data_IF_361988015371
#
_entry.id   IF_361988015371
#
_cell.length_a   1.000
_cell.length_b   1.000
_cell.length_c   1.000
_cell.angle_alpha   90.00
_cell.angle_beta   90.00
_cell.angle_gamma   90.00
#
_symmetry.space_group_name_H-M   'P 1'
#
loop_
_entity.id
_entity.type
_entity.pdbx_description
1 polymer ?
#
# COMPACT_ATOMS: atom_id res chain seq x y z
N UNK A 1 -21.56 47.57 -11.68
CA UNK A 1 -21.30 48.21 -13.40
C UNK A 1 -20.29 49.46 -13.39
N UNK A 2 -20.83 50.43 -12.84
CA UNK A 2 -20.12 51.85 -12.84
C UNK A 2 -18.71 51.56 -12.09
N UNK A 3 -18.84 50.71 -10.98
CA UNK A 3 -17.41 50.72 -10.32
C UNK A 3 -16.24 50.22 -10.91
N UNK A 4 -16.31 49.64 -11.52
CA UNK A 4 -14.95 49.18 -12.38
C UNK A 4 -14.58 50.04 -13.30
N UNK A 5 -15.05 51.15 -14.06
CA UNK A 5 -15.14 52.35 -14.62
C UNK A 5 -14.04 53.21 -14.40
N UNK A 6 -13.96 53.10 -12.65
CA UNK A 6 -12.86 54.47 -12.35
C UNK A 6 -11.93 53.89 -11.84
N UNK A 7 -11.65 52.43 -12.15
CA UNK A 7 -10.33 52.24 -11.56
C UNK A 7 -9.16 52.18 -12.98
N UNK A 8 -9.75 52.63 -14.12
CA UNK A 8 -9.00 52.35 -15.31
C UNK A 8 -8.73 53.66 -15.80
N UNK A 9 -8.97 54.76 -14.98
CA UNK A 9 -8.66 56.51 -15.44
C UNK A 9 -7.57 56.76 -14.58
N UNK A 10 -6.48 56.08 -13.50
CA UNK A 10 -6.15 56.68 -12.56
C UNK A 10 -4.35 55.90 -12.89
N UNK A 11 -4.59 55.00 -13.83
CA UNK A 11 -3.16 54.35 -14.38
C UNK A 11 -2.78 54.82 -15.81
N UNK A 12 -3.18 55.96 -16.10
CA UNK A 12 -2.63 56.49 -17.40
C UNK A 12 -1.86 57.74 -16.92
N UNK A 13 -1.31 57.79 -16.25
CA UNK A 13 -0.51 58.67 -16.05
C UNK A 13 1.23 59.00 -15.31
N UNK A 14 2.01 58.16 -15.99
CA UNK A 14 3.61 58.51 -15.59
C UNK A 14 4.10 57.49 -16.92
N UNK A 15 4.88 58.39 -18.15
CA UNK A 15 6.02 57.94 -18.62
C UNK A 15 7.29 58.82 -18.48
N UNK A 16 8.10 58.20 -17.87
CA UNK A 16 9.68 58.61 -17.66
C UNK A 16 10.39 57.86 -18.09
N UNK A 17 11.57 58.26 -19.48
CA UNK A 17 12.61 57.21 -19.87
C UNK A 17 13.28 56.66 -18.64
N UNK A 18 14.20 55.93 -18.92
CA UNK A 18 15.41 55.59 -18.48
C UNK A 18 15.88 54.26 -19.79
N UNK A 19 16.80 54.55 -20.64
CA UNK A 19 17.20 53.18 -21.44
C UNK A 19 18.69 52.86 -21.01
N UNK A 20 19.22 51.72 -20.74
CA UNK A 20 20.19 51.35 -20.72
C UNK A 20 21.03 49.75 -20.92
N UNK A 21 21.35 49.19 -21.67
CA UNK A 21 22.16 48.28 -21.82
C UNK A 21 21.78 47.39 -21.30
N UNK A 22 20.67 46.07 -22.78
CA UNK A 22 21.67 44.47 -22.76
C UNK A 22 23.00 44.20 -22.50
N UNK A 23 23.11 43.59 -21.73
CA UNK A 23 24.65 42.72 -21.38
C UNK A 23 25.10 42.17 -20.30
N UNK A 24 24.06 42.59 -19.50
CA UNK A 24 24.40 41.84 -17.47
C UNK A 24 23.07 40.65 -17.59
N UNK A 25 22.11 40.52 -18.26
CA UNK A 25 21.23 39.20 -17.68
C UNK A 25 21.37 37.32 -18.46
N UNK A 26 22.69 37.85 -19.51
CA UNK A 26 23.09 36.64 -20.07
C UNK A 26 24.15 35.47 -19.36
N UNK A 27 24.17 36.21 -18.25
CA UNK A 27 25.22 35.10 -17.07
C UNK A 27 24.72 34.52 -15.57
N UNK A 28 23.32 34.84 -15.63
CA UNK A 28 22.55 34.56 -14.11
C UNK A 28 21.29 33.69 -14.96
N UNK A 29 22.03 32.80 -16.32
CA UNK A 29 20.62 32.12 -16.90
C UNK A 29 21.03 30.76 -16.47
N UNK A 30 22.12 30.73 -16.19
CA UNK A 30 23.21 28.95 -16.02
C UNK A 30 23.39 28.88 -14.70
N UNK A 31 22.15 29.15 -13.67
CA UNK A 31 23.11 28.57 -12.47
C UNK A 31 21.38 28.59 -11.43
N UNK A 32 20.49 28.13 -11.78
CA UNK A 32 19.24 27.30 -10.75
C UNK A 32 19.09 25.97 -11.50
N UNK A 33 20.25 24.90 -10.44
CA UNK A 33 19.68 23.33 -10.19
C UNK A 33 18.72 23.40 -9.47
N UNK A 34 17.63 23.08 -9.80
CA UNK A 34 16.55 22.67 -8.87
C UNK A 34 16.85 21.41 -8.52
N UNK A 35 17.48 21.32 -7.33
CA UNK A 35 17.65 19.99 -6.40
C UNK A 35 16.70 21.22 -5.15
N UNK A 36 16.12 20.08 -4.22
CA UNK A 36 15.67 20.56 -2.85
C UNK A 36 14.83 21.32 -2.75
N UNK A 37 13.66 21.46 -2.80
CA UNK A 37 12.64 22.29 -2.04
C UNK A 37 11.55 21.46 -1.40
N UNK A 38 11.69 20.64 -0.30
CA UNK A 38 11.05 20.28 0.79
C UNK A 38 11.20 21.11 1.30
N UNK A 39 10.40 22.15 1.81
CA UNK A 39 9.99 23.30 2.32
C UNK A 39 8.59 23.41 2.26
N UNK A 40 7.92 23.02 3.03
CA UNK A 40 6.58 23.13 3.35
C UNK A 40 6.55 25.31 3.83
N UNK A 41 6.17 25.90 3.01
CA UNK A 41 6.22 26.87 3.41
C UNK A 41 4.42 27.09 4.35
N UNK A 42 4.73 26.98 5.42
CA UNK A 42 3.53 27.43 6.24
C UNK A 42 3.29 28.83 5.56
N UNK A 43 2.22 29.32 5.19
CA UNK A 43 1.55 30.09 4.85
C UNK A 43 1.79 31.70 6.07
N UNK A 44 2.23 32.49 6.07
CA UNK A 44 2.15 33.20 7.30
C UNK A 44 1.33 33.95 7.35
N UNK A 45 0.79 33.84 8.79
CA UNK A 45 -0.37 33.58 9.65
C UNK A 45 -1.30 34.92 9.67
N UNK A 46 -0.48 35.90 9.13
CA UNK A 46 -0.89 37.22 8.71
C UNK A 46 -1.62 37.97 7.01
N UNK A 47 -2.27 36.75 6.67
CA UNK A 47 -3.33 37.06 5.61
C UNK A 47 -4.28 37.38 5.87
N UNK A 48 -4.76 38.43 6.08
CA UNK A 48 -6.36 38.83 6.21
C UNK A 48 -7.60 38.16 5.36
N UNK A 49 -7.84 36.68 6.35
CA UNK A 49 -8.49 35.86 6.16
C UNK A 49 -10.16 36.74 6.38
N UNK A 50 -10.69 37.32 5.12
CA UNK A 50 -12.26 37.37 4.87
C UNK A 50 -12.41 36.94 3.59
N UNK A 51 -12.68 35.77 3.31
CA UNK A 51 -13.64 35.69 2.68
C UNK A 51 -14.55 34.24 2.89
N UNK A 52 -16.11 34.47 2.98
CA UNK A 52 -17.17 33.78 3.57
C UNK A 52 -16.69 32.03 2.33
N UNK A 53 -16.26 32.24 1.13
CA UNK A 53 -15.64 30.71 0.66
C UNK A 53 -14.42 30.63 1.46
N UNK A 54 -13.61 31.04 2.02
CA UNK A 54 -12.64 30.26 2.77
C UNK A 54 -12.67 29.57 4.31
N UNK A 55 -13.91 29.86 4.76
CA UNK A 55 -14.83 29.75 5.77
C UNK A 55 -15.63 28.40 5.22
N UNK A 56 -16.23 28.34 4.27
CA UNK A 56 -16.86 27.41 3.23
C UNK A 56 -15.85 26.60 3.04
N UNK A 57 -15.05 26.68 2.40
CA UNK A 57 -13.77 25.50 1.85
C UNK A 57 -13.15 25.07 3.16
N UNK A 58 -13.11 25.52 4.73
CA UNK A 58 -12.63 25.08 6.10
C UNK A 58 -13.66 24.38 6.14
N UNK A 59 -15.23 24.38 5.79
CA UNK A 59 -16.18 24.00 6.56
C UNK A 59 -16.42 22.37 5.81
N UNK A 60 -16.15 22.58 4.17
CA UNK A 60 -16.18 21.21 2.84
C UNK A 60 -14.75 20.64 3.51
N UNK A 61 -13.99 21.10 3.80
CA UNK A 61 -12.79 20.72 4.29
C UNK A 61 -12.49 19.26 5.41
N UNK A 62 -13.09 20.01 6.32
CA UNK A 62 -13.71 19.46 7.77
C UNK A 62 -14.60 18.57 7.60
N UNK A 63 -15.82 18.67 6.64
CA UNK A 63 -16.45 17.53 6.64
C UNK A 63 -16.29 16.20 5.94
N UNK A 64 -14.81 16.52 4.52
CA UNK A 64 -14.33 15.66 4.21
C UNK A 64 -12.97 15.02 4.86
N UNK A 65 -13.14 15.51 6.37
CA UNK A 65 -11.86 14.93 6.81
C UNK A 65 -12.58 13.65 7.56
N UNK A 66 -11.93 12.59 6.84
CA UNK A 66 -12.75 11.02 7.08
C UNK A 66 -11.76 10.87 8.53
N UNK A 67 -12.17 11.21 9.77
CA UNK A 67 -11.34 10.54 11.00
C UNK A 67 -11.67 9.31 11.01
N UNK A 68 -10.40 8.34 11.19
CA UNK A 68 -10.03 6.98 11.37
C UNK A 68 -10.79 6.55 12.24
N UNK A 69 -11.78 5.71 11.98
CA UNK A 69 -13.01 5.16 12.80
C UNK A 69 -12.86 4.09 13.50
N UNK A 70 -11.83 3.44 13.53
CA UNK A 70 -11.11 2.01 13.90
C UNK A 70 -10.79 3.02 15.48
N UNK A 71 -11.11 2.05 16.34
CA UNK A 71 -10.80 2.36 17.72
C UNK A 71 -9.93 1.12 18.31
N UNK A 72 -9.10 1.26 19.49
CA UNK A 72 -7.89 1.06 19.63
C UNK A 72 -8.29 0.20 21.40
N UNK A 73 -8.39 -0.84 21.70
CA UNK A 73 -8.89 -1.57 22.15
C UNK A 73 -7.63 -2.22 23.93
N UNK A 74 -7.99 -1.56 24.50
CA UNK A 74 -6.90 -1.41 25.77
C UNK A 74 -7.18 -2.94 26.52
N UNK A 75 -5.86 -3.42 27.01
CA UNK A 75 -6.05 -4.74 27.83
C UNK A 75 -6.94 -4.94 28.87
N UNK A 76 -7.64 -4.01 29.99
CA UNK A 76 -8.70 -3.33 30.08
C UNK A 76 -10.16 -3.42 29.27
N UNK A 77 -9.96 -3.32 27.96
CA UNK A 77 -11.28 -3.74 27.47
C UNK A 77 -11.59 -2.22 27.38
N UNK A 78 -11.38 -1.31 27.49
CA UNK A 78 -11.72 -0.21 27.02
C UNK A 78 -11.56 0.18 25.98
N UNK A 79 -12.35 0.97 24.82
CA UNK A 79 -11.77 1.26 23.23
C UNK A 79 -11.75 2.95 23.52
N UNK A 80 -10.65 3.53 22.47
CA UNK A 80 -10.01 4.62 23.11
C UNK A 80 -10.13 5.13 21.03
N UNK A 81 -9.94 6.45 20.77
CA UNK A 81 -9.61 6.40 20.00
C UNK A 81 -8.00 6.20 19.69
N UNK A 82 -7.36 6.45 18.52
CA UNK A 82 -5.67 6.06 17.79
C UNK A 82 -4.98 7.60 18.77
N UNK A 83 -5.93 8.75 18.80
CA UNK A 83 -5.06 9.93 19.05
C UNK A 83 -5.14 10.18 20.75
N UNK A 84 -6.04 9.69 21.08
CA UNK A 84 -6.22 10.04 22.72
C UNK A 84 -5.24 8.02 22.84
N UNK A 85 -4.74 7.41 22.50
CA UNK A 85 -3.77 5.98 22.57
C UNK A 85 -2.41 6.81 22.91
N UNK A 86 -2.05 7.18 21.56
CA UNK A 86 -0.47 7.87 21.70
C UNK A 86 -0.56 8.93 22.30
N UNK A 87 -1.59 9.69 23.15
CA UNK A 87 -1.30 10.33 24.39
C UNK A 87 -0.94 9.89 25.69
N UNK A 88 -1.32 8.40 25.43
CA UNK A 88 -0.84 7.77 26.83
C UNK A 88 0.22 7.85 27.28
N UNK A 89 0.58 8.04 28.60
CA UNK A 89 1.82 7.21 29.35
C UNK A 89 1.89 5.66 29.25
N UNK A 90 2.75 5.03 28.64
CA UNK A 90 2.36 3.47 28.97
C UNK A 90 3.57 3.20 29.46
N UNK A 91 4.31 3.52 30.09
CA UNK A 91 5.26 3.59 31.02
C UNK A 91 4.76 3.47 32.69
N UNK A 92 3.62 4.08 32.43
CA UNK A 92 2.77 3.69 34.20
C UNK A 92 2.39 2.32 34.37
N UNK A 93 2.66 1.50 33.67
CA UNK A 93 1.70 0.44 34.14
C UNK A 93 1.95 -0.97 33.47
N UNK A 94 3.46 -1.19 34.15
CA UNK A 94 4.53 -2.36 34.23
C UNK A 94 4.95 -2.18 36.05
N UNK A 95 3.85 -2.66 36.85
CA UNK A 95 4.49 -3.03 38.00
C UNK A 95 5.08 -4.37 37.95
N UNK A 96 6.49 -4.13 36.70
CA UNK A 96 7.15 -5.94 36.79
C UNK A 96 7.38 -6.18 38.20
N UNK A 97 6.58 -7.58 38.63
CA UNK A 97 6.67 -7.81 39.41
C UNK A 97 7.97 -8.83 39.51
N UNK A 98 9.33 -7.84 40.08
CA UNK A 98 10.52 -8.48 40.54
C UNK A 98 10.04 -9.20 41.65
N UNK A 99 10.18 -10.45 41.10
CA UNK A 99 10.92 -11.45 42.40
C UNK A 99 11.35 -10.88 43.28
N UNK A 100 11.24 -11.04 44.46
CA UNK A 100 12.23 -10.26 45.72
C UNK A 100 13.51 -11.13 45.56
N UNK A 101 14.37 -10.46 45.88
CA UNK A 101 16.23 -10.65 45.49
C UNK A 101 15.98 -11.44 46.70
N UNK A 102 16.52 -13.48 46.41
CA UNK A 102 16.97 -14.34 47.00
C UNK A 102 17.78 -14.01 48.20
N UNK A 103 17.19 -14.29 49.57
CA UNK A 103 17.77 -14.45 50.60
C UNK A 103 19.56 -14.65 50.74
N UNK A 104 20.78 -13.97 51.49
CA UNK A 104 21.80 -14.64 51.39
C UNK A 104 21.85 -16.15 51.64
N UNK A 105 21.03 -16.58 52.69
CA UNK A 105 20.67 -18.02 53.70
C UNK A 105 20.29 -18.88 52.39
N UNK A 106 18.93 -18.39 51.77
CA UNK A 106 18.59 -19.40 50.35
C UNK A 106 19.56 -19.73 49.35
N UNK A 107 20.43 -18.73 48.87
CA UNK A 107 22.04 -18.78 47.77
C UNK A 107 22.59 -19.42 48.66
N UNK A 108 23.46 -19.72 49.39
CA UNK A 108 23.81 -20.39 50.58
C UNK A 108 23.51 -21.86 50.66
N UNK A 109 22.16 -22.34 50.45
CA UNK A 109 21.32 -23.57 50.65
C UNK A 109 21.63 -24.42 49.36
N UNK A 110 21.38 -23.67 48.20
CA UNK A 110 20.98 -24.14 47.00
C UNK A 110 22.32 -24.23 46.16
N UNK A 111 23.50 -23.28 46.49
CA UNK A 111 24.39 -22.94 45.24
C UNK A 111 25.33 -24.85 45.44
N UNK A 112 26.25 -24.44 44.62
CA UNK A 112 27.22 -25.92 44.01
C UNK A 112 27.49 -27.47 45.34
N UNK A 113 27.60 -26.60 46.60
CA UNK A 113 27.76 -27.30 47.78
C UNK A 113 27.42 -26.81 48.70
N UNK A 114 25.81 -25.93 48.65
CA UNK A 114 25.27 -25.75 49.87
C UNK A 114 24.78 -26.88 50.83
N UNK A 115 24.03 -27.84 49.33
CA UNK A 115 23.16 -28.97 50.48
C UNK A 115 24.70 -29.84 51.11
N UNK A 116 25.46 -30.24 50.77
CA UNK A 116 26.84 -30.80 51.65
C UNK A 116 27.20 -30.22 52.84
N UNK A 117 27.22 -29.28 53.03
CA UNK A 117 27.49 -28.41 54.67
C UNK A 117 26.46 -27.82 55.17
N UNK A 118 25.44 -27.42 54.50
CA UNK A 118 24.12 -26.40 55.39
C UNK A 118 23.24 -27.40 55.04
N UNK A 119 23.06 -28.49 54.40
CA UNK A 119 21.86 -29.24 53.75
C UNK A 119 21.63 -30.49 55.24
N UNK A 120 20.29 -30.21 55.33
CA UNK A 120 20.08 -31.43 56.80
C UNK A 120 19.94 -32.97 56.24
N UNK A 121 19.71 -33.77 56.68
CA UNK A 121 19.87 -35.39 56.51
C UNK A 121 19.28 -35.51 54.98
N UNK A 122 18.55 -34.98 54.66
CA UNK A 122 18.19 -35.76 53.12
C UNK A 122 18.97 -34.73 52.05
N UNK A 123 19.87 -33.72 52.34
CA UNK A 123 20.51 -33.19 51.01
C UNK A 123 22.15 -33.85 51.27
N UNK A 124 22.43 -34.57 52.40
CA UNK A 124 23.75 -35.13 52.74
C UNK A 124 23.38 -36.63 51.77
N UNK A 125 22.27 -37.36 51.89
CA UNK A 125 21.67 -38.45 51.47
C UNK A 125 21.60 -38.16 49.80
N UNK A 126 21.48 -37.15 48.99
CA UNK A 126 21.87 -37.30 47.54
C UNK A 126 22.71 -37.53 47.34
N UNK A 127 23.97 -36.45 47.73
CA UNK A 127 25.23 -36.32 47.57
C UNK A 127 25.79 -37.83 47.53
N UNK A 128 25.67 -38.62 49.04
CA UNK A 128 26.30 -39.54 48.83
C UNK A 128 25.66 -40.76 48.15
N UNK A 129 24.37 -40.77 47.08
CA UNK A 129 23.45 -41.50 46.40
C UNK A 129 24.64 -41.02 45.19
N UNK A 130 25.32 -40.07 44.61
CA UNK A 130 25.64 -39.59 43.56
C UNK A 130 27.50 -39.61 43.97
N UNK A 131 27.83 -40.21 44.64
CA UNK A 131 29.31 -40.51 45.04
C UNK A 131 29.41 -41.79 44.85
N UNK A 132 28.43 -42.80 45.54
CA UNK A 132 28.56 -43.91 45.40
C UNK A 132 27.72 -43.99 43.53
N UNK A 133 27.39 -43.54 42.55
CA UNK A 133 27.02 -43.56 41.56
C UNK A 133 28.43 -43.37 40.68
N UNK A 134 29.16 -42.60 40.95
CA UNK A 134 30.33 -42.29 40.32
C UNK A 134 31.20 -43.46 40.80
N UNK A 135 31.72 -44.07 41.69
CA UNK A 135 32.46 -45.24 42.47
C UNK A 135 31.89 -46.56 41.78
N UNK A 136 30.35 -46.06 41.40
CA UNK A 136 29.96 -48.04 40.92
C UNK A 136 29.93 -47.68 39.13
N UNK A 137 30.57 -46.76 38.34
CA UNK A 137 30.78 -46.46 37.43
C UNK A 137 32.27 -47.23 37.00
N UNK A 138 33.02 -46.56 37.86
CA UNK A 138 34.84 -47.29 37.67
C UNK A 138 34.81 -48.32 37.90
N UNK A 139 34.28 -49.30 39.18
CA UNK A 139 34.17 -50.83 39.36
C UNK A 139 33.51 -51.90 38.60
N UNK A 140 32.52 -51.29 38.06
CA UNK A 140 31.98 -52.36 37.36
C UNK A 140 31.75 -51.64 35.27
N UNK A 141 32.72 -52.65 34.72
CA UNK A 141 32.77 -52.80 33.10
C UNK A 141 31.32 -52.98 32.90
N UNK A 142 30.28 -53.38 33.45
CA UNK A 142 29.51 -54.29 32.93
C UNK A 142 28.19 -52.77 32.83
N UNK A 143 28.30 -51.93 34.13
CA UNK A 143 27.57 -50.40 34.29
C UNK A 143 28.29 -49.85 33.87
N UNK A 144 29.23 -49.69 33.18
CA UNK A 144 30.07 -48.75 32.81
C UNK A 144 29.26 -48.87 30.98
N UNK A 145 29.19 -50.46 30.60
CA UNK A 145 28.78 -50.67 29.26
C UNK A 145 27.56 -49.81 28.92
N UNK A 146 26.69 -50.64 29.64
CA UNK A 146 25.05 -49.98 30.30
C UNK A 146 24.61 -48.72 30.45
N UNK A 147 25.70 -47.93 30.70
CA UNK A 147 25.55 -46.26 31.07
C UNK A 147 26.31 -46.14 29.66
N UNK A 148 27.31 -45.92 28.73
CA UNK A 148 27.74 -45.73 27.61
C UNK A 148 26.83 -45.93 26.84
N UNK A 149 26.17 -47.20 26.45
CA UNK A 149 25.00 -47.90 25.58
C UNK A 149 23.47 -46.88 25.71
N UNK A 150 23.43 -46.61 27.00
CA UNK A 150 22.52 -45.48 27.22
C UNK A 150 22.94 -43.76 26.75
N UNK A 151 23.96 -43.99 27.02
CA UNK A 151 24.27 -42.45 27.24
C UNK A 151 25.19 -42.01 25.95
N UNK A 152 25.39 -42.81 25.44
CA UNK A 152 26.31 -42.47 23.65
C UNK A 152 24.39 -41.90 23.04
N UNK A 153 23.14 -42.45 22.99
CA UNK A 153 22.78 -41.95 22.07
C UNK A 153 22.61 -40.22 22.54
N UNK A 154 22.87 -39.55 23.44
CA UNK A 154 22.42 -38.25 23.92
C UNK A 154 23.79 -37.41 23.30
N UNK A 155 24.65 -37.91 22.89
CA UNK A 155 26.05 -37.23 22.71
C UNK A 155 26.01 -37.75 21.18
N UNK A 156 25.78 -38.52 20.65
CA UNK A 156 25.56 -39.28 18.94
C UNK A 156 24.37 -38.54 18.41
N UNK A 157 23.42 -38.03 19.12
CA UNK A 157 22.77 -37.56 19.05
C UNK A 157 22.78 -35.66 18.46
N UNK A 158 23.40 -35.40 19.05
CA UNK A 158 23.94 -34.15 19.05
C UNK A 158 25.11 -33.70 17.81
N UNK A 159 26.03 -34.90 17.45
CA UNK A 159 26.46 -34.80 16.21
C UNK A 159 25.59 -35.65 14.91
N UNK A 160 24.62 -36.18 15.06
CA UNK A 160 23.87 -36.45 13.76
C UNK A 160 22.83 -35.96 14.08
N UNK A 161 22.58 -35.19 14.22
CA UNK A 161 21.12 -33.88 14.33
C UNK A 161 21.76 -32.34 13.59
N UNK A 162 23.30 -32.41 13.39
CA UNK A 162 23.68 -31.29 12.38
C UNK A 162 23.27 -31.83 11.16
N UNK A 163 22.72 -30.64 10.03
CA UNK A 163 22.23 -31.12 9.16
C UNK A 163 23.22 -31.38 7.86
N UNK A 164 24.17 -31.19 8.02
CA UNK A 164 25.25 -31.13 6.68
C UNK A 164 25.71 -32.69 7.00
N UNK A 165 25.10 -33.26 7.87
CA UNK A 165 26.31 -35.06 7.75
C UNK A 165 25.18 -36.05 7.66
N UNK A 166 23.84 -36.04 8.46
CA UNK A 166 23.03 -37.02 8.19
C UNK A 166 21.45 -36.99 7.47
N UNK A 167 21.35 -35.68 6.73
CA UNK A 167 20.31 -35.91 6.00
C UNK A 167 20.18 -36.43 4.69
N UNK A 168 21.64 -36.98 4.21
CA UNK A 168 21.80 -37.85 3.08
C UNK A 168 21.99 -39.33 3.54
N UNK A 169 22.06 -39.66 4.98
CA UNK A 169 22.26 -40.92 5.38
C UNK A 169 20.89 -41.61 5.87
N UNK A 170 20.21 -40.79 6.85
CA UNK A 170 19.05 -41.09 7.26
C UNK A 170 17.41 -41.51 5.68
N UNK A 171 17.86 -41.13 5.05
CA UNK A 171 17.32 -41.08 3.37
C UNK A 171 17.64 -42.34 2.58
N UNK A 172 18.68 -42.99 2.90
CA UNK A 172 19.31 -44.29 2.22
C UNK A 172 19.11 -45.37 3.17
N UNK A 173 18.49 -45.45 4.41
CA UNK A 173 18.44 -46.72 4.91
C UNK A 173 17.07 -47.12 4.32
N UNK A 174 17.71 -48.31 4.23
CA UNK A 174 16.36 -49.27 3.38
C UNK A 174 14.74 -49.12 4.40
N UNK A 175 13.97 -49.29 4.00
CA UNK A 175 12.44 -49.21 4.50
C UNK A 175 12.18 -50.46 4.83
N UNK A 176 12.98 -51.02 6.41
CA UNK A 176 12.86 -52.41 6.65
C UNK A 176 11.42 -53.07 6.83
N UNK A 177 10.91 -53.28 6.11
CA UNK A 177 9.48 -53.96 6.02
C UNK A 177 9.21 -54.59 8.02
N UNK A 178 8.21 -53.33 8.41
CA UNK A 178 8.29 -53.81 9.98
C UNK A 178 7.17 -55.17 9.53
N UNK A 179 8.13 -56.20 10.35
CA UNK A 179 7.27 -57.83 10.37
C UNK A 179 6.28 -57.98 11.11
N UNK A 180 5.08 -57.02 11.58
CA UNK A 180 3.71 -56.77 12.25
C UNK A 180 2.56 -57.23 10.53
N UNK A 181 3.12 -56.80 8.94
CA UNK A 181 2.84 -56.84 8.58
C UNK A 181 2.09 -58.24 7.55
N UNK A 182 3.43 -59.33 8.10
CA UNK A 182 3.35 -60.31 7.62
C UNK A 182 2.53 -61.61 8.29
N UNK A 183 1.51 -61.95 7.62
CA UNK A 183 0.57 -63.02 8.44
C UNK A 183 1.25 -63.77 9.08
N UNK A 184 2.77 -64.90 8.44
CA UNK A 184 3.53 -65.59 8.88
C UNK A 184 4.05 -65.13 10.37
N UNK A 185 4.21 -64.33 10.33
CA UNK A 185 5.24 -63.69 11.52
C UNK A 185 3.73 -63.55 12.89
N UNK A 186 2.42 -63.27 12.24
CA UNK A 186 1.97 -63.26 13.51
C UNK A 186 1.11 -64.43 13.88
N UNK A 187 1.49 -65.58 12.87
CA UNK A 187 1.22 -67.24 13.49
C UNK A 187 2.44 -67.94 13.89
N UNK A 188 3.82 -67.51 13.65
CA UNK A 188 4.71 -68.38 14.47
C UNK A 188 4.57 -68.91 16.09
N UNK A 189 4.50 -69.83 16.21
CA UNK A 189 4.74 -70.41 17.99
C UNK A 189 3.18 -70.12 17.95
N UNK A 190 2.35 -69.72 17.94
CA UNK A 190 1.09 -69.35 18.36
C UNK A 190 0.46 -68.43 18.68
N UNK A 191 1.49 -67.25 18.05
CA UNK A 191 1.06 -65.88 18.29
C UNK A 191 1.48 -65.26 19.78
N UNK A 192 2.85 -66.20 20.20
CA UNK A 192 2.97 -65.75 21.51
C UNK A 192 4.81 -65.34 21.27
N UNK A 193 5.42 -65.18 20.09
CA UNK A 193 6.24 -64.70 19.59
C UNK A 193 6.17 -63.68 19.15
N UNK A 194 5.06 -63.36 18.53
CA UNK A 194 4.86 -61.92 17.82
C UNK A 194 4.25 -60.93 19.15
N UNK A 195 3.29 -61.43 19.95
CA UNK A 195 3.03 -60.62 21.63
C UNK A 195 4.44 -60.71 21.98
N UNK A 196 4.99 -61.30 22.35
CA UNK A 196 6.53 -60.81 22.96
C UNK A 196 7.21 -59.31 22.15
N UNK A 197 7.25 -59.78 20.85
CA UNK A 197 8.04 -58.69 19.84
C UNK A 197 7.05 -57.40 20.26
N UNK A 198 6.05 -57.71 19.92
CA UNK A 198 4.84 -56.55 19.82
C UNK A 198 4.88 -55.27 21.48
N UNK A 199 5.27 -55.90 22.28
CA UNK A 199 5.51 -55.73 23.74
C UNK A 199 6.63 -55.04 23.74
N UNK A 200 7.81 -55.66 23.37
CA UNK A 200 8.84 -55.13 23.09
C UNK A 200 8.94 -54.06 22.34
N UNK A 201 8.73 -53.53 21.40
CA UNK A 201 8.09 -52.97 20.31
C UNK A 201 7.50 -51.74 20.90
N UNK A 202 6.37 -51.72 21.19
CA UNK A 202 5.69 -50.55 22.31
C UNK A 202 6.38 -50.06 23.06
N UNK A 203 6.76 -50.85 24.21
CA UNK A 203 8.05 -50.28 25.08
C UNK A 203 8.49 -49.73 24.81
N UNK A 204 9.73 -49.93 23.49
CA UNK A 204 10.78 -49.04 22.78
C UNK A 204 10.42 -48.03 22.45
N UNK A 205 9.16 -47.95 21.84
CA UNK A 205 8.45 -46.67 21.15
C UNK A 205 7.74 -45.72 22.05
N UNK A 206 7.40 -46.34 23.08
CA UNK A 206 6.82 -45.61 24.67
C UNK A 206 8.37 -45.16 25.02
N UNK A 207 9.68 -45.77 25.09
CA UNK A 207 10.54 -44.61 25.81
C UNK A 207 11.17 -43.92 24.91
N UNK A 208 11.29 -44.28 23.65
CA UNK A 208 11.98 -43.39 22.53
C UNK A 208 11.50 -42.18 22.10
N UNK A 209 9.55 -42.02 22.78
CA UNK A 209 8.51 -40.57 22.09
C UNK A 209 8.52 -40.34 23.67
N UNK A 210 8.79 -40.69 25.13
CA UNK A 210 8.87 -40.38 26.28
C UNK A 210 9.51 -38.76 26.38
N UNK A 211 11.10 -38.92 25.39
CA UNK A 211 11.74 -37.45 25.53
C UNK A 211 10.81 -36.36 24.81
N UNK A 212 10.64 -36.78 23.99
CA UNK A 212 9.94 -36.14 23.19
C UNK A 212 8.56 -35.24 23.70
N UNK A 213 8.05 -36.26 23.78
CA UNK A 213 6.75 -35.37 24.78
C UNK A 213 6.90 -35.14 26.26
N UNK A 214 7.93 -35.50 26.61
CA UNK A 214 8.71 -34.53 28.10
C UNK A 214 9.23 -33.25 27.80
N UNK A 215 10.04 -33.16 26.73
CA UNK A 215 10.33 -31.60 26.29
C UNK A 215 9.08 -30.74 26.23
N UNK A 216 8.10 -31.66 24.74
CA UNK A 216 6.96 -30.65 24.97
C UNK A 216 6.21 -29.99 26.20
N UNK A 217 6.16 -31.03 27.35
CA UNK A 217 5.58 -30.40 28.16
C UNK A 217 6.07 -29.72 29.07
N UNK A 218 7.74 -30.13 29.10
CA UNK A 218 8.50 -28.90 30.33
C UNK A 218 8.72 -27.70 29.26
N UNK A 219 8.67 -27.61 28.04
CA UNK A 219 9.02 -26.68 27.78
C UNK A 219 7.84 -26.25 26.31
N UNK A 220 6.95 -26.02 27.26
CA UNK A 220 5.67 -25.57 26.35
C UNK A 220 6.11 -24.55 25.19
N UNK A 221 5.90 -24.49 23.85
CA UNK A 221 6.23 -23.38 22.59
C UNK A 221 5.11 -22.51 23.07
N UNK A 222 5.57 -21.16 23.20
CA UNK A 222 4.45 -20.28 23.25
C UNK A 222 4.05 -20.05 22.63
N UNK A 223 2.63 -20.41 23.05
CA UNK A 223 1.36 -20.04 21.84
C UNK A 223 1.53 -18.85 21.43
N UNK A 224 1.80 -18.59 20.00
CA UNK A 224 2.18 -18.07 19.05
C UNK A 224 0.59 -17.03 18.86
N UNK A 225 -0.29 -17.42 19.50
CA UNK A 225 -1.47 -17.13 20.19
C UNK A 225 -2.04 -16.30 21.11
N UNK A 226 -0.94 -15.46 21.53
CA UNK A 226 -1.16 -14.46 22.72
C UNK A 226 -1.33 -13.45 21.55
N UNK A 227 -2.33 -12.72 21.04
CA UNK A 227 -2.50 -11.71 20.19
C UNK A 227 -3.27 -10.41 21.43
N UNK A 228 -2.45 -9.74 21.89
CA UNK A 228 -2.47 -8.35 22.66
C UNK A 228 -3.91 -7.85 21.26
N UNK A 229 -5.17 -7.89 22.47
CA UNK A 229 -6.26 -7.11 21.45
C UNK A 229 -5.73 -5.74 21.24
N UNK A 230 -4.70 -5.00 22.00
CA UNK A 230 -3.91 -3.81 21.51
C UNK A 230 -3.49 -3.86 19.93
N UNK A 231 -2.89 -4.77 20.29
CA UNK A 231 -1.72 -5.02 18.86
C UNK A 231 -2.65 -5.46 17.55
N UNK A 232 -4.06 -6.19 18.19
CA UNK A 232 -5.03 -6.44 16.65
C UNK A 232 -5.86 -5.16 16.55
N UNK A 233 -5.92 -4.64 17.32
CA UNK A 233 -6.81 -3.05 16.93
C UNK A 233 -6.24 -2.24 16.27
N UNK A 234 -5.22 -2.18 17.04
CA UNK A 234 -3.80 -1.10 15.93
C UNK A 234 -2.88 -1.59 14.81
N UNK A 235 -3.35 -2.77 14.21
CA UNK A 235 -3.39 -3.33 12.78
C UNK A 235 -4.84 -2.67 12.29
N UNK A 236 -5.41 -2.92 12.84
CA UNK A 236 -6.80 -2.45 11.98
C UNK A 236 -6.77 -1.23 11.74
N UNK A 237 -6.53 -0.29 12.82
CA UNK A 237 -6.10 0.71 13.05
C UNK A 237 -5.19 1.24 11.45
N UNK A 238 -4.12 0.47 11.51
CA UNK A 238 -2.83 0.92 10.31
C UNK A 238 -3.37 0.60 9.22
N UNK A 239 -4.27 -0.34 8.82
CA UNK A 239 -4.58 -0.60 7.41
C UNK A 239 -5.85 0.61 7.42
N UNK A 240 -6.51 0.79 7.59
CA UNK A 240 -7.66 2.07 7.82
C UNK A 240 -6.71 3.16 7.27
N UNK A 241 -5.85 3.30 7.96
CA UNK A 241 -4.95 4.84 7.82
C UNK A 241 -3.90 4.70 6.51
N UNK A 242 -3.54 3.06 6.38
CA UNK A 242 -2.96 3.29 4.50
C UNK A 242 -4.23 3.30 3.44
N UNK A 243 -5.17 2.63 3.43
CA UNK A 243 -6.05 2.76 3.01
C UNK A 243 -6.64 4.77 2.42
N UNK A 244 -6.39 5.20 3.61
CA UNK A 244 -7.32 6.43 3.06
C UNK A 244 -5.91 7.39 2.67
N UNK A 245 -4.43 6.89 2.90
CA UNK A 245 -3.55 7.77 2.29
C UNK A 245 -3.48 7.49 0.78
N UNK A 246 -3.57 5.51 0.32
CA UNK A 246 -3.75 5.41 -0.70
C UNK A 246 -4.98 6.27 -1.77
N UNK A 247 -5.87 6.34 -0.74
CA UNK A 247 -7.40 7.35 -1.29
C UNK A 247 -6.89 8.75 -1.83
N UNK A 248 -6.24 9.13 -0.84
CA UNK A 248 -6.12 10.81 -0.82
C UNK A 248 -4.81 11.12 -1.75
N UNK A 249 -3.64 10.20 -1.82
CA UNK A 249 -2.51 10.29 -3.10
C UNK A 249 -3.56 10.01 -4.41
N UNK A 250 -4.00 9.29 -4.78
CA UNK A 250 -4.94 8.87 -5.76
C UNK A 250 -5.40 10.38 -6.22
N UNK A 251 -6.51 10.80 -5.12
CA UNK A 251 -7.25 12.11 -5.30
C UNK A 251 -6.68 13.57 -5.69
N UNK A 252 -4.91 13.42 -4.98
CA UNK A 252 -4.30 14.50 -5.17
C UNK A 252 -3.97 14.37 -6.63
N UNK A 253 -2.94 13.39 -7.25
CA UNK A 253 -2.80 13.22 -8.48
C UNK A 253 -3.60 13.21 -9.52
N UNK A 254 -5.40 12.88 -8.95
CA UNK A 254 -6.51 13.11 -10.03
C UNK A 254 -6.50 15.12 -10.14
N UNK A 255 -6.47 15.30 -9.03
CA UNK A 255 -6.57 17.30 -8.94
C UNK A 255 -5.30 17.38 -9.48
N UNK A 256 -3.94 17.06 -9.47
CA UNK A 256 -2.74 18.09 -10.02
C UNK A 256 -2.63 17.86 -11.15
N UNK A 257 -3.30 16.38 -11.88
CA UNK A 257 -3.30 16.13 -13.48
C UNK A 257 -4.36 16.89 -13.93
N UNK A 258 -5.42 17.39 -13.47
CA UNK A 258 -6.45 18.49 -13.59
C UNK A 258 -5.93 19.49 -13.65
N UNK A 259 -5.20 20.60 -12.79
CA UNK A 259 -4.90 21.28 -12.65
C UNK A 259 -3.69 22.07 -13.45
N UNK A 260 -3.34 20.83 -13.93
CA UNK A 260 -1.45 21.11 -15.36
C UNK A 260 -2.57 20.80 -16.63
N UNK A 261 -3.67 20.61 -16.79
CA UNK A 261 -4.41 20.26 -18.30
C UNK A 261 -4.98 21.86 -18.59
N UNK A 262 -4.42 21.58 -20.30
CA UNK A 262 -4.68 23.45 -20.81
C UNK A 262 -6.30 22.92 -21.44
N UNK A 263 -7.13 23.75 -20.49
CA UNK A 263 -8.24 24.20 -20.72
C UNK A 263 -8.89 25.33 -21.90
N UNK A 264 -7.55 25.49 -22.83
CA UNK A 264 -7.64 26.60 -23.65
C UNK A 264 -7.82 27.95 -23.42
N UNK A 265 -8.13 29.06 -23.92
CA UNK A 265 -8.38 30.52 -23.77
C UNK A 265 -8.81 30.59 -22.05
N UNK A 266 -8.43 31.49 -21.41
CA UNK A 266 -8.80 31.91 -20.35
C UNK A 266 -9.46 30.50 -19.35
N UNK A 267 -8.87 29.08 -19.60
CA UNK A 267 -9.40 28.19 -18.95
C UNK A 267 -11.30 27.69 -19.32
N UNK A 268 -11.74 28.15 -20.22
CA UNK A 268 -12.95 28.31 -20.33
C UNK A 268 -13.55 27.43 -20.50
N UNK A 269 -12.83 26.38 -21.28
CA UNK A 269 -13.42 24.54 -21.47
C UNK A 269 -13.73 24.15 -20.32
N UNK A 270 -13.05 24.33 -18.58
CA UNK A 270 -13.07 23.29 -18.00
C UNK A 270 -14.36 23.54 -17.45
N UNK A 271 -15.52 23.91 -18.01
CA UNK A 271 -17.13 23.76 -17.49
C UNK A 271 -17.47 22.45 -17.69
N UNK A 272 -16.92 22.27 -19.26
CA UNK A 272 -17.34 20.73 -19.95
C UNK A 272 -16.79 19.68 -19.59
N UNK A 273 -15.36 19.99 -18.50
CA UNK A 273 -14.51 18.52 -17.75
C UNK A 273 -15.59 17.46 -17.14
N UNK A 274 -16.50 17.89 -16.52
CA UNK A 274 -17.41 17.48 -15.90
C UNK A 274 -18.92 16.92 -16.59
N UNK A 275 -19.20 17.37 -17.59
CA UNK A 275 -20.14 17.04 -18.17
C UNK A 275 -19.50 16.44 -19.55
N UNK A 276 -20.72 14.71 -19.65
CA UNK A 276 -20.60 14.42 -21.05
C UNK A 276 -22.06 14.43 -21.73
N UNK A 277 -22.02 14.70 -23.09
CA UNK A 277 -22.83 14.53 -23.65
C UNK A 277 -23.08 13.65 -24.76
N UNK A 278 -23.80 13.00 -24.84
CA UNK A 278 -25.00 11.72 -25.60
C UNK A 278 -25.68 11.95 -26.36
N UNK A 279 -25.35 11.40 -27.85
CA UNK A 279 -26.48 11.45 -28.95
C UNK A 279 -25.81 10.08 -29.66
N UNK A 280 -27.40 9.67 -30.05
CA UNK A 280 -27.37 8.32 -30.95
C UNK A 280 -26.99 9.27 -32.38
N UNK A 281 -26.53 8.78 -32.71
CA UNK A 281 -26.09 9.16 -34.45
C UNK A 281 -26.40 7.90 -35.84
N UNK A 282 -26.84 7.81 -36.59
CA UNK A 282 -27.16 6.77 -37.15
C UNK A 282 -27.76 5.37 -36.27
N UNK A 283 -26.58 4.48 -36.34
CA UNK A 283 -26.91 3.27 -35.79
C UNK A 283 -26.12 3.27 -33.86
N UNK A 284 -25.90 4.03 -33.77
CA UNK A 284 -24.49 4.03 -32.90
C UNK A 284 -24.99 5.36 -31.83
N UNK A 285 -24.70 4.84 -30.27
CA UNK A 285 -24.67 5.77 -29.00
C UNK A 285 -23.24 6.29 -28.89
N UNK A 286 -23.14 7.73 -29.11
CA UNK A 286 -21.87 8.36 -28.90
C UNK A 286 -22.06 9.34 -27.86
N UNK A 287 -20.83 9.00 -26.94
CA UNK A 287 -20.84 10.10 -25.46
C UNK A 287 -19.21 10.42 -25.43
N UNK A 288 -19.13 11.59 -25.46
CA UNK A 288 -18.36 12.70 -25.36
C UNK A 288 -18.37 13.19 -23.89
N UNK A 289 -16.93 12.93 -23.76
CA UNK A 289 -16.89 13.55 -22.09
C UNK A 289 -15.46 14.33 -22.95
N UNK A 290 -15.48 16.31 -22.51
CA UNK A 290 -14.49 16.83 -22.47
C UNK A 290 -13.45 16.28 -21.64
N UNK A 291 -11.89 16.64 -22.34
CA UNK A 291 -10.64 15.95 -21.42
C UNK A 291 -10.57 15.03 -21.27
N UNK A 292 -12.11 13.73 -21.33
CA UNK A 292 -11.49 12.45 -20.67
C UNK A 292 -11.59 11.46 -22.25
N UNK A 293 -12.53 10.81 -22.53
CA UNK A 293 -12.62 9.44 -23.22
C UNK A 293 -13.61 9.70 -24.17
N UNK A 294 -13.81 9.36 -25.45
CA UNK A 294 -15.06 9.46 -26.25
C UNK A 294 -14.78 7.92 -26.24
N UNK A 295 -16.84 7.31 -26.46
CA UNK A 295 -17.07 6.08 -26.87
C UNK A 295 -17.84 6.15 -27.86
N UNK A 296 -17.96 5.12 -28.59
CA UNK A 296 -18.73 4.63 -29.15
C UNK A 296 -19.76 3.05 -28.74
N UNK A 297 -20.90 3.41 -28.86
CA UNK A 297 -21.74 2.15 -27.23
C UNK A 297 -20.66 1.71 -26.16
N UNK A 298 -19.91 0.94 -26.94
CA UNK A 298 -18.83 -0.04 -25.94
C UNK A 298 -17.75 -0.18 -25.82
N UNK A 299 -17.28 0.78 -27.32
CA UNK A 299 -15.88 0.88 -28.09
C UNK A 299 -15.57 1.77 -27.66
N UNK A 300 -13.96 2.03 -27.24
CA UNK A 300 -13.56 3.50 -27.15
C UNK A 300 -13.08 3.99 -27.92
N UNK A 301 -13.35 5.07 -28.57
CA UNK A 301 -12.95 5.67 -29.38
C UNK A 301 -11.87 6.44 -29.23
N UNK A 302 -10.98 7.45 -28.58
CA UNK A 302 -9.90 7.99 -27.78
C UNK A 302 -10.19 8.42 -26.14
N UNK A 303 -8.72 8.57 -26.09
CA UNK A 303 -8.64 9.59 -24.53
C UNK A 303 -7.94 11.13 -25.35
N UNK A 304 -8.22 11.86 -24.71
CA UNK A 304 -7.71 13.47 -24.77
C UNK A 304 -6.46 13.35 -24.82
N UNK A 305 -5.67 13.93 -25.57
CA UNK A 305 -4.19 13.58 -26.42
C UNK A 305 -3.48 15.25 -26.14
N UNK A 306 -4.51 16.40 -26.69
CA UNK A 306 -4.26 17.59 -26.49
C UNK A 306 -5.06 18.32 -27.69
N UNK A 307 -4.67 19.69 -27.66
CA UNK A 307 -5.13 20.52 -28.65
C UNK A 307 -4.68 20.25 -30.09
N UNK A 308 -5.84 20.14 -31.62
CA UNK A 308 -5.06 19.87 -32.50
C UNK A 308 -4.10 21.26 -32.62
N UNK A 309 -2.33 20.89 -33.33
CA UNK A 309 -1.59 21.89 -34.26
C UNK A 309 -2.41 22.16 -35.42
N UNK A 310 -2.53 23.13 -36.11
CA UNK A 310 -2.21 23.63 -37.32
C UNK A 310 -1.36 23.68 -37.91
N UNK A 311 -0.57 23.59 -39.12
CA UNK A 311 0.71 23.24 -39.32
C UNK A 311 1.12 24.81 -39.88
N UNK A 312 2.06 25.10 -40.11
CA UNK A 312 2.50 26.46 -39.63
C UNK A 312 2.74 27.45 -41.20
N UNK A 313 1.32 27.87 -41.47
CA UNK A 313 1.17 28.88 -42.53
C UNK A 313 1.35 30.23 -41.82
N UNK A 314 1.82 30.62 -40.69
CA UNK A 314 2.27 32.00 -40.19
C UNK A 314 2.80 31.57 -39.28
N UNK A 315 4.48 32.00 -39.06
CA UNK A 315 5.32 31.89 -38.19
C UNK A 315 5.33 31.79 -36.68
N UNK A 316 4.46 31.40 -36.34
CA UNK A 316 4.06 31.14 -34.67
C UNK A 316 3.24 29.80 -34.11
N UNK A 317 3.70 28.74 -34.02
CA UNK A 317 3.02 27.88 -33.43
C UNK A 317 1.51 27.87 -32.69
N UNK A 318 0.84 28.25 -33.25
CA UNK A 318 -0.71 28.77 -32.88
C UNK A 318 -1.89 27.79 -32.55
N UNK A 319 -1.49 27.24 -31.09
CA UNK A 319 -2.47 25.92 -31.18
C UNK A 319 -3.95 26.60 -31.10
N UNK A 320 -4.62 25.64 -31.82
CA UNK A 320 -6.22 25.87 -32.06
C UNK A 320 -6.83 24.85 -31.28
N UNK A 321 -7.47 26.13 -30.23
CA UNK A 321 -8.54 25.74 -29.65
C UNK A 321 -9.89 25.47 -29.91
N UNK A 322 -9.99 25.20 -30.91
CA UNK A 322 -11.19 25.06 -31.81
C UNK A 322 -11.42 23.50 -31.75
N UNK A 323 -9.99 22.60 -32.22
CA UNK A 323 -9.71 21.24 -32.80
C UNK A 323 -8.96 20.68 -31.65
N UNK A 324 -10.20 19.50 -30.90
CA UNK A 324 -9.64 18.59 -29.97
C UNK A 324 -9.31 16.98 -30.61
N UNK A 325 -8.23 16.77 -30.55
CA UNK A 325 -7.37 15.22 -30.60
C UNK A 325 -7.38 14.72 -29.40
N UNK A 326 -7.88 13.57 -29.59
CA UNK A 326 -8.78 12.19 -29.19
C UNK A 326 -7.60 10.98 -29.70
N UNK A 327 -6.60 10.42 -28.88
CA UNK A 327 -6.09 8.68 -29.38
C UNK A 327 -5.98 8.01 -28.74
N UNK A 328 -5.17 6.97 -28.68
CA UNK A 328 -4.88 5.82 -27.72
C UNK A 328 -6.43 4.95 -27.78
N UNK A 329 -7.15 5.20 -28.77
CA UNK A 329 -8.79 4.57 -29.23
C UNK A 329 -8.43 3.07 -28.58
N UNK A 330 -9.57 1.76 -28.91
CA UNK A 330 -9.64 0.51 -28.84
C UNK A 330 -8.88 0.13 -30.69
N UNK A 331 -7.83 -0.98 -30.41
CA UNK A 331 -7.23 -0.81 -31.53
C UNK A 331 -8.15 -1.54 -32.82
N UNK A 332 -8.48 -0.85 -34.02
CA UNK A 332 -8.86 -1.61 -34.90
C UNK A 332 -8.18 -2.70 -35.60
N UNK A 333 -9.67 -3.67 -36.26
CA UNK A 333 -8.81 -4.93 -36.69
C UNK A 333 -7.87 -4.61 -37.86
N UNK A 334 -8.65 -3.81 -38.74
CA UNK A 334 -7.72 -3.74 -39.98
C UNK A 334 -7.12 -1.93 -40.10
N UNK A 335 -7.13 -1.45 -38.92
CA UNK A 335 -6.72 -0.03 -38.91
C UNK A 335 -5.70 0.47 -37.65
N UNK A 336 -5.71 1.52 -37.71
CA UNK A 336 -4.58 2.28 -36.57
C UNK A 336 -5.48 2.07 -35.26
N UNK A 337 -5.00 2.30 -33.90
CA UNK A 337 -5.30 2.83 -33.22
C UNK A 337 -6.75 3.85 -33.38
N UNK A 338 -7.67 3.83 -33.06
CA UNK A 338 -9.01 4.75 -33.20
C UNK A 338 -8.26 5.97 -32.52
N UNK A 339 -8.92 6.89 -33.26
CA UNK A 339 -8.63 8.52 -33.24
C UNK A 339 -9.77 9.12 -33.61
N UNK A 340 -10.14 10.65 -33.08
CA UNK A 340 -10.98 11.63 -32.88
C UNK A 340 -10.51 12.75 -33.08
N UNK A 341 -11.07 13.42 -34.30
CA UNK A 341 -10.90 14.94 -34.29
C UNK A 341 -12.04 15.34 -33.87
N UNK A 342 -12.24 16.12 -32.99
CA UNK A 342 -13.58 16.90 -32.60
C UNK A 342 -13.20 18.72 -32.48
N UNK A 343 -14.07 18.98 -33.51
CA UNK A 343 -13.90 20.03 -33.84
C UNK A 343 -15.32 21.32 -33.10
N UNK A 344 -15.05 22.28 -32.40
CA UNK A 344 -15.80 22.63 -31.55
C UNK A 344 -16.55 23.89 -32.53
N UNK A 345 -18.22 23.96 -32.46
CA UNK A 345 -18.59 25.21 -32.97
C UNK A 345 -19.26 25.97 -31.93
N UNK A 346 -19.45 27.24 -32.08
CA UNK A 346 -20.13 28.07 -31.10
C UNK A 346 -22.07 27.82 -31.51
N UNK A 347 -22.77 27.36 -30.51
CA UNK A 347 -23.79 27.58 -30.61
C UNK A 347 -24.73 27.93 -28.96
N UNK A 348 -25.57 27.54 -28.76
CA UNK A 348 -26.64 28.31 -27.74
C UNK A 348 -26.51 26.62 -26.42
N UNK A 349 -26.40 25.86 -27.33
CA UNK A 349 -25.80 24.51 -26.37
C UNK A 349 -24.88 23.45 -26.62
N UNK A 350 -24.98 22.69 -25.60
CA UNK A 350 -23.88 21.25 -25.58
C UNK A 350 -24.48 20.00 -26.13
N UNK A 351 -23.92 20.08 -27.63
CA UNK A 351 -24.92 19.20 -28.60
C UNK A 351 -23.48 18.51 -29.71
N UNK A 352 -23.49 17.04 -29.41
CA UNK A 352 -22.98 16.53 -30.57
C UNK A 352 -23.81 16.87 -32.09
N UNK A 353 -23.19 17.15 -33.21
CA UNK A 353 -24.09 17.89 -34.41
C UNK A 353 -23.72 16.41 -35.02
N UNK A 354 -22.44 16.14 -35.50
CA UNK A 354 -22.14 15.15 -36.54
C UNK A 354 -21.31 14.46 -35.99
N UNK A 355 -20.79 13.27 -36.82
CA UNK A 355 -19.49 12.20 -36.83
C UNK A 355 -19.50 11.44 -38.11
N UNK A 356 -18.64 12.07 -38.35
CA UNK A 356 -17.86 11.17 -40.33
C UNK A 356 -16.71 10.33 -39.36
N UNK A 357 -16.37 9.37 -40.18
CA UNK A 357 -15.56 8.09 -40.34
C UNK A 357 -14.88 8.86 -41.91
N UNK A 358 -13.96 9.59 -42.13
CA UNK A 358 -13.66 9.74 -43.35
C UNK A 358 -12.41 8.75 -43.13
N UNK A 359 -11.80 8.09 -42.71
CA UNK A 359 -10.82 6.73 -43.33
C UNK A 359 -11.10 5.64 -41.89
N UNK A 360 -11.00 4.51 -42.27
CA UNK A 360 -10.81 3.26 -41.81
C UNK A 360 -10.34 3.93 -40.12
N UNK A 361 -11.03 3.63 -38.74
CA UNK A 361 -10.93 3.87 -37.53
C UNK A 361 -10.46 5.32 -37.23
N UNK A 362 -10.33 6.54 -38.09
CA UNK A 362 -10.17 7.60 -37.50
C UNK A 362 -11.62 8.38 -38.10
N UNK A 363 -11.96 9.31 -37.16
CA UNK A 363 -13.64 9.67 -36.88
C UNK A 363 -12.86 11.25 -36.97
N UNK A 364 -14.04 11.79 -37.53
CA UNK A 364 -14.46 13.48 -37.14
C UNK A 364 -15.61 13.65 -36.23
N UNK A 365 -15.40 14.85 -35.26
CA UNK A 365 -17.31 14.68 -34.47
C UNK A 365 -17.45 16.18 -34.71
N UNK A 366 -18.26 16.81 -34.48
CA UNK A 366 -18.68 18.33 -34.99
C UNK A 366 -19.17 18.64 -33.75
N UNK A 367 -18.73 19.37 -32.57
CA UNK A 367 -19.48 19.60 -31.14
C UNK A 367 -20.15 21.04 -31.58
N UNK A 368 -21.24 21.52 -31.09
CA UNK A 368 -21.81 22.42 -30.26
C UNK A 368 -21.26 23.01 -28.95
N UNK A 369 -20.86 24.12 -28.88
CA UNK A 369 -20.53 24.49 -27.56
C UNK A 369 -20.71 25.73 -27.60
N UNK A 370 -21.54 26.51 -25.98
CA UNK A 370 -21.38 28.01 -26.06
C UNK A 370 -20.23 28.45 -25.69
N UNK A 371 -19.32 27.79 -25.57
CA UNK A 371 -17.79 28.17 -25.18
C UNK A 371 -16.65 28.34 -25.54
N UNK A 372 -17.11 27.72 -27.59
CA UNK A 372 -16.03 27.88 -28.53
C UNK A 372 -16.56 29.64 -28.96
N UNK A 373 -17.80 30.18 -28.77
CA UNK A 373 -18.06 31.46 -29.16
C UNK A 373 -17.18 32.35 -28.64
N UNK A 374 -16.56 32.79 -29.41
CA UNK A 374 -15.39 33.97 -29.86
C UNK A 374 -16.11 35.17 -30.24
N UNK A 375 -15.15 36.28 -29.69
CA UNK A 375 -15.14 37.91 -30.71
C UNK A 375 -15.36 37.74 -31.97
N UNK A 376 -14.40 36.98 -32.48
CA UNK A 376 -14.28 36.56 -33.74
C UNK A 376 -15.44 35.83 -34.42
N UNK A 377 -15.84 34.92 -33.95
CA UNK A 377 -17.48 34.28 -34.68
C UNK A 377 -18.39 35.29 -34.47
N UNK A 378 -18.28 35.92 -33.43
CA UNK A 378 -19.35 36.76 -33.23
C UNK A 378 -19.45 38.46 -33.96
N UNK A 379 -17.96 38.44 -34.95
CA UNK A 379 -17.75 39.88 -35.53
C UNK A 379 -18.18 38.82 -37.10
N UNK A 380 -17.80 38.22 -36.86
CA UNK A 380 -18.31 37.55 -38.74
C UNK A 380 -19.79 36.84 -38.81
N UNK A 381 -20.08 36.40 -37.64
CA UNK A 381 -22.30 36.49 -37.34
C UNK A 381 -22.72 37.65 -38.15
N UNK A 382 -22.57 38.79 -37.18
CA UNK A 382 -22.75 40.52 -37.79
C UNK A 382 -22.69 40.85 -39.05
N UNK A 383 -21.17 40.17 -39.45
CA UNK A 383 -21.22 40.63 -41.44
C UNK A 383 -22.09 39.88 -41.84
N UNK A 384 -21.99 38.93 -41.45
CA UNK A 384 -23.23 37.41 -42.11
C UNK A 384 -24.52 38.23 -42.03
N UNK A 385 -24.63 38.62 -41.24
CA UNK A 385 -26.60 39.23 -40.59
C UNK A 385 -26.48 40.67 -41.82
N UNK A 386 -25.79 41.72 -41.55
CA UNK A 386 -25.30 42.59 -42.32
C UNK A 386 -25.58 42.44 -43.76
N UNK A 387 -25.19 41.68 -44.28
CA UNK A 387 -24.83 41.04 -45.74
C UNK A 387 -26.30 40.90 -46.22
N UNK A 388 -26.94 39.60 -45.58
CA UNK A 388 -28.26 39.27 -45.73
C UNK A 388 -29.27 39.91 -45.65
N UNK A 389 -29.12 41.21 -44.68
CA UNK A 389 -30.44 42.42 -44.64
C UNK A 389 -30.09 43.36 -45.74
N UNK A 390 -29.08 43.49 -46.04
CA UNK A 390 -29.14 44.09 -46.98
C UNK A 390 -29.58 44.15 -48.35
N UNK A 391 -29.58 42.73 -48.26
CA UNK A 391 -30.25 42.46 -50.14
C UNK A 391 -31.97 42.46 -49.67
N UNK A 392 -32.64 42.90 -48.97
CA UNK A 392 -33.71 43.34 -48.79
C UNK A 392 -34.23 45.11 -48.65
#
# INVERSE_FOLDING_TARGET
MEVARQKQAENHGQTSKQQFSDTEEKEAVEALDFEGLDAIRVADDDAPVNSVEDERASEVLNSRRDTVKSLVELPDGTRISLSDYLRMNHNKQAPTKKRAPRTAEEMRREDFLGPLFNGGPEGRKKIGLYALRTIGIVISPVRALVEVVLFSPKTLWNVLSSPEIAGSAINKLPDFPYPSRSVWFRQLGGGSVYDGYSSVMWGARVVWDAPVYAYHYLFPKLDGELKLPVAESLRKVLEEIDADIARLEREQKEKHEAAQMDYGPDRAYFALKEKCIEKRIEKYDYKFCAFGEIKQDHTKLGKWDGWAVTEPSSDDGTVDHTKMHYSKGQKCYKGPERSVLVKLECGNGEEILDVDEPSTCVYEMAIRTPLACTARELAKAQADVAFWTRAH
#
